data_IF_422269044377
#
_entry.id   IF_422269044377
#
_cell.length_a   1.000
_cell.length_b   1.000
_cell.length_c   1.000
_cell.angle_alpha   90.00
_cell.angle_beta   90.00
_cell.angle_gamma   90.00
#
_symmetry.space_group_name_H-M   'P 1'
#
loop_
_entity.id
_entity.type
_entity.pdbx_description
1 polymer ?
#
# COMPACT_ATOMS: atom_id res chain seq x y z
N UNK A 1 13.66 5.37 -7.82
CA UNK A 1 12.84 5.38 -9.04
C UNK A 1 13.80 6.38 -9.90
N UNK A 2 13.71 6.06 -11.24
CA UNK A 2 14.02 7.40 -12.15
C UNK A 2 13.52 9.22 -11.24
N UNK A 3 14.12 9.88 -11.53
CA UNK A 3 13.87 11.46 -11.20
C UNK A 3 12.49 12.42 -11.47
N UNK A 4 11.75 11.35 -12.49
CA UNK A 4 10.59 12.02 -13.07
C UNK A 4 9.48 10.66 -12.44
N UNK A 5 10.13 9.67 -11.93
CA UNK A 5 8.56 9.05 -11.32
C UNK A 5 8.75 8.48 -9.84
N UNK A 6 7.29 9.01 -9.25
CA UNK A 6 7.27 8.77 -7.81
C UNK A 6 6.02 7.74 -7.69
N UNK A 7 6.35 6.62 -6.74
CA UNK A 7 5.39 6.01 -6.46
C UNK A 7 4.13 6.50 -5.05
N UNK A 8 2.79 6.09 -5.59
CA UNK A 8 1.66 6.76 -5.04
C UNK A 8 1.13 5.63 -4.25
N UNK A 9 0.04 5.73 -3.02
CA UNK A 9 -0.68 4.75 -2.54
C UNK A 9 -1.32 5.29 -1.60
N UNK A 10 -2.19 4.40 -1.04
CA UNK A 10 -3.17 4.88 -0.30
C UNK A 10 -3.66 4.21 0.87
N UNK A 11 -3.51 4.45 2.09
CA UNK A 11 -3.31 3.28 3.26
C UNK A 11 -4.76 3.41 4.40
N UNK A 12 -5.58 2.96 4.13
CA UNK A 12 -6.74 2.68 4.64
C UNK A 12 -7.13 1.88 5.74
N UNK A 13 -8.24 2.14 6.70
CA UNK A 13 -9.31 0.10 7.43
C UNK A 13 -9.20 -0.43 6.74
N UNK A 14 -8.72 -1.56 6.69
CA UNK A 14 -8.53 -3.02 6.49
C UNK A 14 -9.51 -3.71 6.43
N UNK A 15 -10.50 -3.06 7.05
CA UNK A 15 -11.92 -3.87 6.91
C UNK A 15 -12.47 -3.61 5.48
N UNK A 16 -12.93 -2.10 5.42
CA UNK A 16 -13.34 -1.07 5.38
C UNK A 16 -12.77 -1.38 3.47
N UNK A 17 -11.14 -1.51 3.22
CA UNK A 17 -10.69 -1.12 2.23
C UNK A 17 -11.07 -2.93 1.29
N UNK A 18 -11.36 -3.84 2.07
CA UNK A 18 -11.75 -4.97 1.68
C UNK A 18 -13.34 -4.92 1.13
N UNK A 19 -14.00 -4.38 1.89
CA UNK A 19 -15.42 -4.15 1.19
C UNK A 19 -15.74 -3.35 -0.12
N UNK A 20 -14.95 -2.26 0.15
CA UNK A 20 -14.62 -1.00 -1.11
C UNK A 20 -14.06 -2.14 -2.31
N UNK A 21 -13.03 -2.52 -2.39
CA UNK A 21 -12.33 -3.52 -2.96
C UNK A 21 -12.81 -4.61 -3.45
N UNK A 22 -14.16 -5.28 -2.89
CA UNK A 22 -14.61 -6.23 -3.32
C UNK A 22 -15.82 -5.99 -4.71
N UNK A 23 -16.05 -4.21 -4.46
CA UNK A 23 -17.26 -4.18 -5.78
C UNK A 23 -16.27 -3.22 -6.70
N UNK A 24 -15.45 -3.28 -7.01
CA UNK A 24 -14.64 -2.27 -7.51
C UNK A 24 -12.89 -2.49 -8.01
N UNK A 25 -12.48 -2.50 -9.28
CA UNK A 25 -11.13 -2.59 -9.57
C UNK A 25 -10.70 -1.60 -8.77
N UNK A 26 -8.70 -2.19 -8.11
CA UNK A 26 -8.16 -1.58 -7.14
C UNK A 26 -8.36 0.28 -7.97
N UNK A 27 -7.76 0.32 -9.44
CA UNK A 27 -7.33 1.15 -9.86
C UNK A 27 -8.62 2.70 -9.99
N UNK A 28 -9.82 2.28 -9.94
CA UNK A 28 -10.95 3.28 -9.49
C UNK A 28 -10.93 3.14 -8.62
N UNK A 29 -10.74 2.07 -7.21
CA UNK A 29 -10.38 2.55 -5.66
C UNK A 29 -9.14 3.71 -5.91
N UNK A 30 -8.10 3.54 -6.08
CA UNK A 30 -7.18 4.13 -5.84
C UNK A 30 -7.66 5.82 -6.41
N UNK A 31 -7.83 5.77 -7.43
CA UNK A 31 -8.11 7.05 -7.97
C UNK A 31 -9.29 7.86 -7.45
N UNK A 32 -10.45 7.32 -6.85
CA UNK A 32 -11.15 8.18 -6.13
C UNK A 32 -10.19 8.24 -4.49
N UNK A 33 -9.83 7.38 -3.83
CA UNK A 33 -8.85 7.42 -3.13
C UNK A 33 -8.22 9.37 -3.23
N UNK A 34 -7.40 9.22 -4.34
CA UNK A 34 -6.75 10.04 -4.01
C UNK A 34 -7.55 11.45 -4.81
N UNK A 35 -8.66 11.64 -5.35
CA UNK A 35 -9.20 12.58 -5.84
C UNK A 35 -9.95 13.39 -4.72
N UNK A 36 -10.24 12.48 -3.08
CA UNK A 36 -10.89 12.92 -2.33
C UNK A 36 -9.72 13.53 -1.60
N UNK A 37 -8.29 13.54 -1.51
CA UNK A 37 -7.22 15.02 -1.56
C UNK A 37 -6.99 16.34 -2.03
N UNK A 38 -6.74 17.11 -0.86
CA UNK A 38 -6.50 18.44 -1.33
C UNK A 38 -5.45 18.80 -2.21
N UNK A 39 -4.34 18.39 -1.44
CA UNK A 39 -2.46 18.61 -1.99
C UNK A 39 -2.21 17.94 -2.99
N UNK A 40 -2.61 16.45 -2.25
CA UNK A 40 -1.55 15.70 -3.05
C UNK A 40 -2.51 15.55 -4.92
N UNK A 41 -3.68 15.26 -4.91
CA UNK A 41 -4.55 14.98 -5.99
C UNK A 41 -3.94 16.17 -6.92
N UNK A 42 -3.63 17.97 -6.87
CA UNK A 42 -3.22 19.14 -7.32
C UNK A 42 -1.47 18.57 -7.46
N UNK A 43 -0.81 18.29 -6.62
CA UNK A 43 0.59 17.65 -7.10
C UNK A 43 0.41 16.49 -8.47
N UNK A 44 -0.61 15.57 -8.24
CA UNK A 44 -0.72 14.28 -9.85
C UNK A 44 -1.35 14.95 -10.88
N UNK A 45 -2.10 15.98 -10.66
CA UNK A 45 -2.87 16.94 -11.43
C UNK A 45 -2.46 16.73 -12.91
N UNK A 46 -0.77 17.01 -13.47
CA UNK A 46 -0.01 16.63 -14.68
C UNK A 46 0.80 15.37 -14.62
N UNK A 47 0.82 14.52 -13.72
CA UNK A 47 1.15 13.17 -13.51
C UNK A 47 0.27 12.41 -14.56
N UNK A 48 0.98 11.42 -15.12
CA UNK A 48 0.69 10.31 -16.35
C UNK A 48 1.32 8.92 -15.10
N UNK A 49 0.09 7.61 -14.86
CA UNK A 49 -0.05 6.65 -14.47
C UNK A 49 1.10 5.68 -15.45
N UNK A 50 2.47 5.31 -14.74
CA UNK A 50 3.31 4.49 -15.60
C UNK A 50 3.10 3.00 -14.98
N UNK A 51 2.64 2.24 -14.24
CA UNK A 51 2.21 1.39 -13.50
C UNK A 51 1.22 0.91 -12.82
N UNK A 52 0.28 -0.07 -12.56
CA UNK A 52 -0.83 -0.69 -12.39
C UNK A 52 -0.80 -0.77 -10.80
N UNK A 53 -2.44 -0.69 -10.36
CA UNK A 53 -2.43 0.04 -8.88
C UNK A 53 -2.26 -2.05 -8.59
N UNK A 54 -1.72 -1.57 -7.19
CA UNK A 54 -1.46 -3.08 -6.38
C UNK A 54 -2.26 -2.94 -4.81
N UNK A 55 -2.78 -4.33 -4.19
CA UNK A 55 -3.00 -4.04 -2.73
C UNK A 55 -2.11 -5.16 -2.29
N UNK A 56 -1.72 -4.33 -1.34
CA UNK A 56 -0.66 -5.04 0.23
C UNK A 56 -1.64 -5.05 1.34
N UNK A 57 -2.34 -6.02 1.82
CA UNK A 57 -3.07 -6.35 3.21
C UNK A 57 -2.58 -6.87 4.33
N UNK A 58 -3.04 -7.20 5.19
CA UNK A 58 -2.31 -7.94 6.15
C UNK A 58 -1.04 -8.23 6.75
N UNK A 59 -0.71 -6.82 6.85
CA UNK A 59 0.99 -6.65 6.96
C UNK A 59 1.17 -6.40 8.08
N UNK A 60 0.74 -5.81 8.88
CA UNK A 60 0.60 -5.66 10.81
C UNK A 60 1.07 -7.28 11.15
N UNK A 61 2.50 -7.66 11.78
CA UNK A 61 2.13 -8.44 13.00
C UNK A 61 3.66 -8.80 13.52
N UNK A 62 3.57 -9.67 14.26
CA UNK A 62 5.03 -10.05 14.81
C UNK A 62 5.21 -11.59 14.80
N UNK A 63 6.50 -12.25 14.70
CA UNK A 63 6.29 -13.58 14.52
C UNK A 63 6.15 -14.10 15.97
N UNK A 64 6.00 -15.42 16.55
CA UNK A 64 6.04 -15.33 17.58
C UNK A 64 7.48 -15.87 18.25
N UNK A 65 8.24 -16.14 17.58
CA UNK A 65 9.49 -16.46 18.05
C UNK A 65 10.50 -16.15 16.89
N UNK A 66 11.36 -14.94 17.17
CA UNK A 66 11.82 -14.34 16.49
C UNK A 66 13.74 -14.91 15.90
N UNK A 67 14.21 -15.49 16.97
CA UNK A 67 15.29 -16.59 17.01
C UNK A 67 15.31 -18.10 17.42
N UNK A 68 15.80 -19.14 17.30
CA UNK A 68 15.92 -20.21 17.72
C UNK A 68 17.32 -20.52 17.37
N UNK A 69 17.59 -21.91 17.89
CA UNK A 69 19.22 -22.87 17.45
C UNK A 69 18.99 -22.95 15.96
N UNK A 70 20.27 -21.99 15.81
CA UNK A 70 20.57 -22.33 14.28
C UNK A 70 20.04 -21.13 13.40
N UNK A 71 19.27 -20.56 13.83
CA UNK A 71 18.62 -19.66 13.02
C UNK A 71 17.74 -18.00 13.53
N UNK A 72 17.64 -17.40 12.69
CA UNK A 72 17.31 -15.92 12.90
C UNK A 72 16.01 -15.20 12.15
N UNK A 73 15.29 -14.95 12.50
CA UNK A 73 14.07 -13.80 11.16
C UNK A 73 14.57 -12.34 11.35
N UNK A 74 14.57 -12.10 10.25
CA UNK A 74 15.23 -10.69 10.14
C UNK A 74 14.17 -10.03 9.40
N UNK A 75 13.91 -8.43 9.26
CA UNK A 75 12.96 -7.87 8.47
C UNK A 75 11.80 -8.28 8.55
N UNK A 76 10.71 -8.00 7.75
CA UNK A 76 9.29 -8.18 7.36
C UNK A 76 8.99 -9.73 7.82
N UNK A 77 10.40 -10.57 7.74
CA UNK A 77 9.74 -12.06 8.45
C UNK A 77 10.24 -12.06 9.97
N UNK A 78 10.62 -10.96 10.27
CA UNK A 78 10.53 -11.13 11.91
C UNK A 78 9.22 -9.97 12.63
N UNK A 79 8.90 -8.88 12.13
CA UNK A 79 7.71 -8.10 12.28
C UNK A 79 7.85 -7.16 11.21
N UNK A 80 6.30 -6.90 11.47
CA UNK A 80 6.09 -5.74 10.29
C UNK A 80 4.58 -5.21 10.81
N UNK A 81 4.97 -3.37 10.97
CA UNK A 81 3.87 -2.45 11.61
C UNK A 81 3.24 -1.58 10.89
#
# INVERSE_FOLDING_TARGET
>A
LPDDVMSVGVVVDAAWGAERLAVQPPETFLEAQLAATGHTSRMLAQAERVDEARIVRDWSYVSRQLVGDGYILVGDAACFI
#
